data_IF_404545085689
#
_entry.id   IF_404545085689
#
_cell.length_a   1.000
_cell.length_b   1.000
_cell.length_c   1.000
_cell.angle_alpha   90.00
_cell.angle_beta   90.00
_cell.angle_gamma   90.00
#
_symmetry.space_group_name_H-M   'P 1'
#
loop_
_entity.id
_entity.type
_entity.pdbx_description
1 polymer ?
#
# COMPACT_ATOMS: atom_id res chain seq x y z
N UNK A 1 9.24 -9.00 -0.21
CA UNK A 1 9.60 -8.27 -1.26
C UNK A 1 9.81 -8.86 -2.60
N UNK A 2 8.43 -9.64 -2.57
CA UNK A 2 8.75 -11.03 -3.58
C UNK A 2 8.25 -10.65 -4.96
N UNK A 3 7.86 -9.80 -4.68
CA UNK A 3 7.79 -9.06 -6.62
C UNK A 3 7.93 -7.22 -6.82
N UNK A 4 9.44 -7.60 -7.63
CA UNK A 4 9.79 -6.46 -8.24
C UNK A 4 9.17 -6.49 -9.48
N UNK A 5 7.91 -5.45 -9.76
CA UNK A 5 7.26 -5.26 -10.52
C UNK A 5 8.12 -4.79 -12.16
N UNK A 6 8.54 -5.43 -13.29
CA UNK A 6 8.90 -5.41 -14.24
C UNK A 6 8.13 -4.50 -15.06
N UNK A 7 8.29 -3.02 -15.12
CA UNK A 7 7.39 -1.99 -16.31
C UNK A 7 8.35 -1.68 -17.91
N UNK A 8 7.19 -1.90 -18.58
CA UNK A 8 7.84 -0.97 -19.89
C UNK A 8 7.68 0.18 -20.26
N UNK A 9 8.08 0.51 -21.29
CA UNK A 9 9.00 2.05 -21.66
C UNK A 9 7.62 3.03 -21.09
N UNK A 10 6.13 2.61 -21.45
CA UNK A 10 5.32 3.69 -21.31
C UNK A 10 4.92 3.50 -19.79
N UNK A 11 4.97 2.49 -19.10
CA UNK A 11 4.32 2.11 -17.63
C UNK A 11 5.56 3.28 -17.32
N UNK A 12 6.61 2.87 -17.33
CA UNK A 12 7.59 3.99 -16.59
C UNK A 12 7.64 5.60 -16.74
N UNK A 13 7.01 5.68 -17.98
CA UNK A 13 6.52 6.69 -18.25
C UNK A 13 5.64 7.60 -17.50
N UNK A 14 4.71 7.11 -17.56
CA UNK A 14 3.73 7.57 -16.62
C UNK A 14 3.56 7.21 -14.96
N UNK A 15 4.63 6.47 -14.85
CA UNK A 15 5.15 6.40 -13.54
C UNK A 15 5.53 7.48 -13.12
N UNK A 16 6.79 7.94 -13.91
CA UNK A 16 7.53 8.77 -13.63
C UNK A 16 6.94 10.10 -13.69
N UNK A 17 5.88 10.45 -14.74
CA UNK A 17 5.01 11.86 -14.61
C UNK A 17 4.25 12.00 -13.12
N UNK A 18 3.80 10.81 -12.41
CA UNK A 18 3.19 10.67 -11.25
C UNK A 18 3.92 11.31 -10.32
N UNK A 19 5.37 10.47 -10.19
CA UNK A 19 6.01 10.46 -9.21
C UNK A 19 6.50 11.99 -9.00
N UNK A 20 6.85 12.53 -10.42
CA UNK A 20 7.37 14.35 -10.97
C UNK A 20 5.75 15.10 -10.19
N UNK A 21 5.19 14.47 -10.37
CA UNK A 21 3.55 15.60 -9.84
C UNK A 21 3.60 15.36 -7.85
N UNK A 22 3.98 14.36 -7.58
CA UNK A 22 4.11 14.14 -6.20
C UNK A 22 5.51 14.87 -5.62
N UNK A 23 6.36 14.89 -6.41
CA UNK A 23 7.47 15.42 -5.71
C UNK A 23 6.94 17.31 -5.75
N UNK A 24 6.47 17.52 -6.78
CA UNK A 24 6.25 19.21 -6.36
C UNK A 24 4.95 19.31 -5.27
N UNK A 25 3.99 18.53 -4.85
CA UNK A 25 3.00 18.49 -3.88
C UNK A 25 3.84 18.70 -2.68
N UNK A 26 5.63 18.40 -2.53
CA UNK A 26 6.18 18.10 -1.65
C UNK A 26 7.22 19.53 -1.68
N UNK A 27 7.39 20.57 -2.57
CA UNK A 27 7.54 21.83 -2.66
C UNK A 27 9.09 21.11 -3.60
N UNK A 28 9.06 19.92 -4.59
CA UNK A 28 10.28 19.76 -4.74
C UNK A 28 11.21 19.12 -3.55
N UNK A 29 10.99 18.93 -2.45
CA UNK A 29 12.02 17.82 -1.56
C UNK A 29 11.58 15.91 -2.47
N UNK A 30 12.24 15.71 -2.92
CA UNK A 30 12.06 14.26 -3.42
C UNK A 30 12.41 13.27 -2.18
N UNK A 31 13.52 13.63 -1.26
CA UNK A 31 13.55 12.32 -0.23
C UNK A 31 12.55 13.04 0.70
N UNK A 32 11.80 14.01 1.10
CA UNK A 32 10.93 13.92 1.71
C UNK A 32 9.25 13.29 1.59
N UNK A 33 9.22 13.35 0.03
CA UNK A 33 8.26 12.75 -0.54
C UNK A 33 8.62 11.34 -0.75
N UNK A 34 9.77 10.68 -0.54
CA UNK A 34 10.03 9.69 -0.12
C UNK A 34 9.54 8.64 1.19
N UNK A 35 10.05 9.53 1.75
CA UNK A 35 9.59 8.85 3.07
C UNK A 35 8.39 8.97 3.79
N UNK A 36 7.20 10.04 3.28
CA UNK A 36 6.06 10.11 3.65
C UNK A 36 5.32 8.79 2.73
N UNK A 37 5.42 8.78 1.63
CA UNK A 37 5.22 7.34 0.33
C UNK A 37 5.35 6.10 1.52
N UNK A 38 6.56 5.75 1.96
CA UNK A 38 7.05 4.75 2.39
C UNK A 38 6.52 4.31 3.81
N UNK A 39 5.94 5.70 4.44
CA UNK A 39 5.11 5.40 6.14
C UNK A 39 3.82 4.90 5.06
N UNK A 40 3.27 5.77 4.30
CA UNK A 40 1.77 5.57 3.79
C UNK A 40 1.58 4.10 3.39
N UNK A 41 2.33 3.52 2.76
CA UNK A 41 2.66 2.26 2.09
C UNK A 41 2.40 1.40 3.53
N UNK A 42 3.38 1.27 4.56
CA UNK A 42 3.62 0.90 5.55
C UNK A 42 2.21 0.63 6.02
N UNK A 43 1.51 1.51 6.23
CA UNK A 43 0.35 1.31 7.23
C UNK A 43 -1.06 0.94 6.19
N UNK A 44 -0.95 0.89 4.71
CA UNK A 44 -2.17 0.31 4.34
C UNK A 44 -1.49 -0.86 4.10
N UNK A 45 -0.38 -1.34 3.88
CA UNK A 45 -0.26 -2.77 3.83
C UNK A 45 -0.26 -3.46 5.50
N UNK A 46 -0.40 -3.17 6.46
CA UNK A 46 -0.88 -2.92 8.09
C UNK A 46 -2.72 -2.86 7.73
N UNK A 47 -3.33 -2.65 6.97
CA UNK A 47 -4.84 -2.26 6.86
C UNK A 47 -5.24 -3.61 6.13
N UNK A 48 -4.27 -3.96 4.76
CA UNK A 48 -4.59 -4.82 3.46
C UNK A 48 -4.26 -6.50 4.70
N UNK A 49 -3.18 -6.11 5.86
CA UNK A 49 -2.90 -7.46 6.70
C UNK A 49 -4.13 -7.84 7.23
N UNK A 50 -4.71 -6.85 7.91
CA UNK A 50 -5.74 -7.00 9.18
C UNK A 50 -6.61 -7.18 8.28
N UNK A 51 -7.63 -6.56 7.07
CA UNK A 51 -8.56 -7.29 6.31
C UNK A 51 -8.29 -8.51 6.09
N UNK A 52 -7.62 -8.97 5.81
CA UNK A 52 -7.10 -10.64 4.96
C UNK A 52 -6.53 -11.19 5.64
N UNK A 53 -6.57 -10.84 7.15
CA UNK A 53 -6.97 -11.51 8.61
C UNK A 53 -8.40 -11.74 9.01
N UNK A 54 -9.07 -10.58 8.83
CA UNK A 54 -10.51 -10.79 8.80
C UNK A 54 -11.36 -11.43 8.03
N UNK A 55 -10.62 -11.39 6.56
CA UNK A 55 -11.45 -12.34 5.59
C UNK A 55 -11.10 -14.06 6.11
N UNK A 56 -9.66 -14.17 6.19
CA UNK A 56 -9.33 -15.74 6.32
C UNK A 56 -9.77 -16.15 7.53
N UNK A 57 -10.43 -15.44 8.36
CA UNK A 57 -10.95 -15.41 9.98
C UNK A 57 -12.24 -15.28 9.82
N UNK A 58 -13.48 -14.91 9.48
CA UNK A 58 -14.47 -14.21 9.21
C UNK A 58 -15.28 -14.55 10.48
N UNK A 59 -15.18 -14.11 11.34
CA UNK A 59 -16.34 -15.21 12.92
C UNK A 59 -17.48 -16.01 12.27
N UNK A 60 -16.83 -17.05 12.60
CA UNK A 60 -17.49 -18.43 13.00
C UNK A 60 -16.67 -19.08 12.62
N UNK A 61 -16.12 -19.87 14.07
CA UNK A 61 -17.59 -21.11 14.48
C UNK A 61 -17.44 -21.42 15.61
N UNK A 62 -18.39 -20.82 16.43
CA UNK A 62 -18.81 -21.10 18.15
C UNK A 62 -20.12 -20.46 18.05
N UNK A 63 -21.60 -20.28 17.48
CA UNK A 63 -22.00 -21.24 18.23
C UNK A 63 -21.79 -21.90 19.69
N UNK A 64 -21.70 -20.77 20.87
CA UNK A 64 -22.08 -21.32 21.97
C UNK A 64 -23.49 -20.64 22.22
N UNK A 65 -24.18 -21.57 22.19
CA UNK A 65 -26.04 -21.57 22.27
C UNK A 65 -26.31 -21.79 23.91
N UNK A 66 -26.61 -20.87 24.71
CA UNK A 66 -27.22 -20.98 26.16
C UNK A 66 -27.22 -22.37 26.68
N UNK A 67 -26.74 -22.64 27.73
CA UNK A 67 -27.41 -24.04 28.39
C UNK A 67 -28.94 -24.10 28.61
#
# INVERSE_FOLDING_TARGET
>A
MDRIVTLDAREEAILQAAASDFVRLHGGDAMKALKEQMVLNGHLQERLDTLSGELKYPRQAMRRGPP
#
